data_IF_748315582089
#
_entry.id   IF_748315582089
#
_cell.length_a   1.000
_cell.length_b   1.000
_cell.length_c   1.000
_cell.angle_alpha   90.00
_cell.angle_beta   90.00
_cell.angle_gamma   90.00
#
_symmetry.space_group_name_H-M   'P 1'
#
loop_
_entity.id
_entity.type
_entity.pdbx_description
1 polymer ?
#
# COMPACT_ATOMS: atom_id res chain seq x y z
N UNK A 1 4.66 -17.14 -21.35
CA UNK A 1 3.86 -16.30 -21.25
C UNK A 1 4.26 -14.92 -20.56
N UNK A 2 3.85 -13.90 -21.14
CA UNK A 2 4.17 -12.40 -20.17
C UNK A 2 3.26 -11.74 -19.10
N UNK A 3 3.92 -12.29 -17.99
CA UNK A 3 2.89 -11.87 -16.21
C UNK A 3 3.28 -10.37 -16.55
N UNK A 4 2.18 -9.37 -16.95
CA UNK A 4 2.21 -8.37 -16.70
C UNK A 4 2.65 -8.57 -15.43
N UNK A 5 3.22 -7.44 -14.83
CA UNK A 5 2.89 -7.12 -13.10
C UNK A 5 1.98 -6.94 -13.03
N UNK A 6 1.32 -8.01 -11.30
CA UNK A 6 0.07 -7.65 -10.91
C UNK A 6 -0.30 -6.25 -10.75
N UNK A 7 0.79 -5.78 -10.15
CA UNK A 7 0.96 -3.96 -9.98
C UNK A 7 1.04 -3.44 -11.10
N UNK A 8 0.54 -3.37 -12.31
CA UNK A 8 0.19 -2.90 -13.73
C UNK A 8 -1.33 -3.27 -13.93
N UNK A 9 -1.78 -4.50 -13.45
CA UNK A 9 -3.47 -4.53 -13.79
C UNK A 9 -4.03 -4.55 -12.71
N UNK A 10 -3.97 -4.62 -11.49
CA UNK A 10 -4.49 -4.06 -10.41
C UNK A 10 -4.48 -2.37 -10.63
N UNK A 11 -3.66 -1.86 -11.08
CA UNK A 11 -3.98 -0.34 -10.98
C UNK A 11 -4.81 -0.24 -12.87
N UNK A 12 -4.60 -0.84 -13.68
CA UNK A 12 -5.85 -0.82 -15.04
C UNK A 12 -7.18 -1.17 -14.13
N UNK A 13 -7.34 -2.35 -13.06
CA UNK A 13 -9.01 -2.49 -12.80
C UNK A 13 -9.29 -1.26 -12.29
N UNK A 14 -8.45 -0.56 -11.29
CA UNK A 14 -9.06 0.74 -10.36
C UNK A 14 -9.58 1.47 -11.31
N UNK A 15 -8.26 2.07 -12.11
CA UNK A 15 -8.79 2.92 -13.56
C UNK A 15 -10.38 2.85 -14.02
N UNK A 16 -10.82 1.42 -13.72
CA UNK A 16 -12.01 1.32 -14.81
C UNK A 16 -13.58 1.65 -13.65
N UNK A 17 -13.17 1.50 -12.50
CA UNK A 17 -14.33 1.52 -11.51
C UNK A 17 -14.54 3.17 -11.05
N UNK A 18 -13.57 3.48 -11.11
CA UNK A 18 -13.52 5.19 -10.58
C UNK A 18 -14.07 6.45 -11.35
N UNK A 19 -14.48 5.83 -13.09
CA UNK A 19 -15.33 6.85 -13.34
C UNK A 19 -16.60 6.44 -14.32
N UNK A 20 -17.40 7.27 -14.11
CA UNK A 20 -18.89 7.66 -14.45
C UNK A 20 -19.93 7.89 -13.64
N UNK A 21 -20.18 7.94 -12.09
CA UNK A 21 -21.16 8.58 -11.55
C UNK A 21 -21.29 8.68 -10.40
N UNK A 22 -20.99 10.35 -10.96
CA UNK A 22 -20.94 11.22 -9.46
C UNK A 22 -21.62 12.76 -9.67
N UNK A 23 -21.08 13.37 -11.63
CA UNK A 23 -20.95 14.48 -11.77
C UNK A 23 -22.31 15.32 -11.30
N UNK A 24 -23.52 14.80 -10.82
CA UNK A 24 -24.98 15.29 -10.47
C UNK A 24 -24.92 15.73 -9.26
N UNK A 25 -23.72 15.49 -7.70
CA UNK A 25 -24.54 16.07 -6.68
C UNK A 25 -23.40 17.35 -5.85
N UNK A 26 -22.61 17.60 -6.98
CA UNK A 26 -21.22 18.66 -6.75
C UNK A 26 -21.06 19.88 -5.81
N UNK A 27 -22.43 20.97 -6.66
CA UNK A 27 -22.41 22.22 -6.11
C UNK A 27 -23.13 22.28 -4.91
N UNK A 28 -22.89 21.54 -3.65
CA UNK A 28 -23.47 21.94 -1.97
C UNK A 28 -22.37 21.33 -1.11
N UNK A 29 -21.60 20.22 -1.53
CA UNK A 29 -20.71 19.77 -0.62
C UNK A 29 -19.74 20.74 0.11
N UNK A 30 -19.72 20.43 1.48
CA UNK A 30 -18.31 21.07 2.62
C UNK A 30 -17.10 20.67 2.17
N UNK A 31 -16.21 21.27 2.36
CA UNK A 31 -14.85 20.28 2.11
C UNK A 31 -14.56 18.99 2.75
N UNK A 32 -15.15 19.40 4.09
CA UNK A 32 -15.16 18.20 5.46
C UNK A 32 -15.65 16.96 4.52
N UNK A 33 -17.13 17.20 4.11
CA UNK A 33 -17.52 16.17 3.34
C UNK A 33 -16.85 15.49 2.33
N UNK A 34 -16.05 16.57 1.46
CA UNK A 34 -15.51 15.98 0.11
C UNK A 34 -14.00 15.20 0.47
N UNK A 35 -13.49 15.63 1.72
CA UNK A 35 -12.35 14.85 2.37
C UNK A 35 -12.97 13.23 2.88
N UNK A 36 -14.11 13.68 3.52
CA UNK A 36 -14.17 12.56 4.31
C UNK A 36 -15.24 11.32 3.04
N UNK A 37 -15.57 11.24 1.94
CA UNK A 37 -16.03 10.76 0.85
C UNK A 37 -14.97 10.54 0.50
N UNK A 38 -13.57 11.16 0.16
CA UNK A 38 -12.56 10.80 -0.39
C UNK A 38 -11.61 9.52 0.58
N UNK A 39 -11.73 10.01 1.48
CA UNK A 39 -11.00 8.90 2.65
C UNK A 39 -11.87 7.62 2.39
N UNK A 40 -13.13 7.32 2.15
CA UNK A 40 -14.18 6.69 1.85
C UNK A 40 -13.60 5.33 0.97
N UNK A 41 -13.23 6.14 -0.41
CA UNK A 41 -12.83 5.75 -1.29
C UNK A 41 -11.34 4.94 -1.51
N UNK A 42 -10.53 6.06 -0.98
CA UNK A 42 -8.80 6.19 -1.31
C UNK A 42 -8.46 5.27 -0.01
N UNK A 43 -9.04 4.85 0.95
CA UNK A 43 -8.36 3.53 2.09
C UNK A 43 -9.17 2.71 1.92
N UNK A 44 -10.88 2.96 2.05
CA UNK A 44 -11.64 1.32 2.04
C UNK A 44 -11.90 1.09 0.74
N UNK A 45 -11.76 2.02 -0.70
CA UNK A 45 -12.35 1.39 -1.61
C UNK A 45 -13.46 1.31 -2.07
N UNK A 46 -14.80 2.13 -1.32
CA UNK A 46 -16.24 1.83 -1.45
C UNK A 46 -16.64 3.73 -1.66
N UNK A 47 -17.69 3.99 -1.48
CA UNK A 47 -18.52 5.14 -0.98
C UNK A 47 -19.11 4.79 0.10
N UNK A 48 -18.88 5.37 1.29
CA UNK A 48 -18.99 5.82 2.20
C UNK A 48 -20.70 5.68 2.19
N UNK A 49 -21.23 5.35 3.43
CA UNK A 49 -22.76 5.30 3.12
C UNK A 49 -23.29 7.09 3.97
N UNK A 50 -24.36 7.16 3.39
CA UNK A 50 -24.64 8.19 4.10
C UNK A 50 -24.49 8.68 5.72
N UNK A 51 -24.67 8.21 6.19
CA UNK A 51 -24.98 8.16 8.00
C UNK A 51 -23.16 8.11 8.25
N UNK A 52 -22.42 7.31 7.74
CA UNK A 52 -21.35 7.20 8.28
C UNK A 52 -20.27 8.36 7.81
N UNK A 53 -20.72 8.91 6.32
CA UNK A 53 -20.19 10.34 5.98
C UNK A 53 -20.99 11.47 6.50
N UNK A 54 -21.86 12.00 6.68
CA UNK A 54 -22.72 12.84 8.10
C UNK A 54 -21.89 12.17 9.04
N UNK A 55 -21.93 11.18 10.07
CA UNK A 55 -20.80 10.82 11.26
C UNK A 55 -19.56 12.26 11.07
N UNK A 56 -18.83 11.55 10.47
CA UNK A 56 -17.32 12.12 9.80
C UNK A 56 -17.36 13.54 9.66
N UNK A 57 -18.17 14.00 9.17
CA UNK A 57 -18.32 15.16 8.45
C UNK A 57 -18.47 16.03 9.62
N UNK A 58 -19.69 15.62 10.45
CA UNK A 58 -19.81 16.65 11.85
C UNK A 58 -18.76 16.46 12.73
N UNK A 59 -18.24 15.65 12.98
CA UNK A 59 -16.95 15.30 13.75
C UNK A 59 -16.08 16.59 13.41
N UNK A 60 -15.66 16.83 11.91
CA UNK A 60 -14.97 17.51 11.59
C UNK A 60 -15.17 18.99 11.62
N UNK A 61 -16.58 19.34 11.58
CA UNK A 61 -16.95 20.58 11.62
C UNK A 61 -16.75 20.79 13.55
N UNK A 62 -16.46 20.02 13.94
CA UNK A 62 -16.83 20.37 15.46
C UNK A 62 -15.22 20.80 16.15
N UNK A 63 -14.23 20.57 14.60
CA UNK A 63 -13.24 20.40 15.19
C UNK A 63 -12.19 19.11 15.47
N UNK A 64 -12.89 18.46 15.29
CA UNK A 64 -11.96 16.89 15.41
C UNK A 64 -11.07 17.36 14.48
N UNK A 65 -9.33 16.86 14.63
CA UNK A 65 -8.54 17.00 13.87
C UNK A 65 -7.97 15.37 13.21
N UNK A 66 -8.28 15.97 11.55
CA UNK A 66 -7.98 14.78 10.69
C UNK A 66 -7.18 13.90 10.94
N UNK A 67 -6.20 13.96 11.77
CA UNK A 67 -5.46 13.06 11.87
C UNK A 67 -6.07 11.84 12.72
N UNK A 68 -7.01 12.05 13.57
CA UNK A 68 -7.95 11.42 14.65
C UNK A 68 -9.13 10.51 13.43
N UNK A 69 -9.15 11.19 12.49
CA UNK A 69 -10.56 10.91 11.35
C UNK A 69 -9.80 9.87 10.51
N UNK A 70 -8.34 9.90 10.09
CA UNK A 70 -8.12 9.23 9.16
C UNK A 70 -7.60 8.02 10.06
N UNK A 71 -6.45 8.25 11.29
CA UNK A 71 -6.41 6.70 12.16
C UNK A 71 -7.28 6.13 12.07
N UNK A 72 -8.93 6.65 12.71
CA UNK A 72 -9.86 6.05 12.53
C UNK A 72 -10.33 4.53 11.59
N UNK A 73 -10.21 5.52 10.37
CA UNK A 73 -10.51 4.80 8.98
C UNK A 73 -9.53 3.44 9.22
N UNK A 74 -7.94 4.14 9.16
CA UNK A 74 -6.72 2.98 8.91
C UNK A 74 -6.84 2.19 9.94
N UNK A 75 -7.55 1.98 11.25
CA UNK A 75 -7.80 1.10 12.16
C UNK A 75 -8.90 0.07 12.34
N UNK A 76 -9.85 0.30 11.22
CA UNK A 76 -11.17 -0.32 11.13
C UNK A 76 -10.21 -1.81 10.25
N UNK A 77 -11.41 -2.53 10.98
CA UNK A 77 -11.45 -4.05 10.36
C UNK A 77 -11.32 -3.77 8.85
N UNK A 78 -12.29 -3.16 7.98
CA UNK A 78 -12.36 -2.87 6.41
C UNK A 78 -11.08 -2.29 5.78
N UNK A 79 -10.44 -1.56 6.56
CA UNK A 79 -9.02 -1.02 5.99
C UNK A 79 -8.22 -2.27 6.27
N UNK A 80 -7.69 -2.93 7.22
CA UNK A 80 -7.05 -4.65 7.50
C UNK A 80 -7.38 -5.30 6.44
N UNK A 81 -8.93 -5.84 6.33
CA UNK A 81 -8.83 -6.77 5.82
C UNK A 81 -8.68 -6.53 4.27
N UNK A 82 -8.86 -5.05 3.42
CA UNK A 82 -8.49 -4.75 2.44
C UNK A 82 -6.73 -4.24 2.01
N UNK A 83 -6.03 -4.14 2.99
CA UNK A 83 -4.62 -4.00 3.13
C UNK A 83 -4.02 -5.79 2.84
N UNK A 84 -4.74 -6.55 3.45
CA UNK A 84 -4.38 -8.03 3.99
C UNK A 84 -4.51 -8.74 2.08
N UNK A 85 -5.62 -7.86 2.25
CA UNK A 85 -6.02 -8.98 0.25
C UNK A 85 -5.37 -8.03 -0.68
N UNK A 86 -4.82 -7.04 -0.29
CA UNK A 86 -3.44 -6.16 -1.40
C UNK A 86 -2.92 -7.04 -1.49
N UNK A 87 -1.89 -7.19 -0.35
CA UNK A 87 -0.70 -7.93 0.11
C UNK A 87 -0.60 -9.52 -0.58
N UNK A 88 -1.74 -10.03 -0.50
CA UNK A 88 -1.83 -11.11 -1.16
C UNK A 88 -1.91 -11.34 -2.04
N UNK A 89 -3.03 -10.50 -3.23
CA UNK A 89 -2.82 -10.31 -4.43
C UNK A 89 -1.43 -10.15 -5.15
N UNK A 90 -0.50 -9.11 -4.54
CA UNK A 90 0.65 -8.33 -4.78
C UNK A 90 1.75 -9.35 -4.87
N UNK A 91 1.70 -9.87 -4.16
CA UNK A 91 2.88 -11.41 -3.25
C UNK A 91 2.65 -12.55 -3.87
N UNK A 92 1.22 -13.05 -3.93
CA UNK A 92 1.11 -14.34 -4.23
C UNK A 92 0.30 -14.34 -5.62
N UNK A 93 -0.53 -13.34 -6.19
CA UNK A 93 -1.11 -13.22 -7.20
C UNK A 93 -2.59 -13.92 -7.23
N UNK A 94 -2.65 -13.79 -6.05
CA UNK A 94 -4.49 -14.81 -5.49
C UNK A 94 -5.10 -13.81 -4.29
N UNK A 95 -6.36 -14.22 -4.21
CA UNK A 95 -7.15 -13.69 -2.79
C UNK A 95 -6.73 -14.44 -1.77
N UNK A 96 -6.81 -13.70 -0.72
CA UNK A 96 -6.80 -14.69 0.49
C UNK A 96 -8.21 -15.71 0.58
N UNK A 97 -7.83 -17.06 1.20
CA UNK A 97 -8.85 -17.60 1.87
C UNK A 97 -9.18 -16.87 3.21
N UNK A 98 -10.16 -17.67 3.74
CA UNK A 98 -10.89 -16.26 5.16
C UNK A 98 -9.82 -17.10 6.05
N UNK A 99 -8.94 -18.18 6.80
CA UNK A 99 -8.70 -18.16 7.68
C UNK A 99 -7.42 -17.04 7.47
N UNK A 100 -6.39 -17.27 6.54
CA UNK A 100 -5.45 -16.49 5.83
C UNK A 100 -5.99 -14.62 6.21
N UNK A 101 -7.00 -14.51 5.71
CA UNK A 101 -7.33 -12.99 5.82
C UNK A 101 -7.44 -12.77 7.31
N UNK A 102 -8.25 -13.31 8.05
CA UNK A 102 -8.43 -13.17 10.05
C UNK A 102 -7.18 -13.09 10.31
N UNK A 103 -6.39 -14.08 10.41
CA UNK A 103 -4.91 -14.14 10.98
C UNK A 103 -4.13 -12.95 10.41
N UNK A 104 -4.02 -12.34 9.75
CA UNK A 104 -3.13 -11.13 8.75
C UNK A 104 -3.84 -9.86 9.53
N UNK A 105 -4.77 -9.73 9.02
CA UNK A 105 -5.94 -8.88 9.67
C UNK A 105 -6.27 -8.41 11.37
N UNK A 106 -6.45 -9.80 11.74
CA UNK A 106 -6.03 -9.69 13.73
C UNK A 106 -4.28 -9.17 14.13
N UNK A 107 -3.43 -9.63 12.89
CA UNK A 107 -2.10 -8.80 13.09
C UNK A 107 -1.96 -8.12 13.01
N UNK A 108 -2.33 -7.15 12.30
CA UNK A 108 -2.51 -6.07 11.93
C UNK A 108 -2.73 -4.69 12.66
N UNK A 109 -3.63 -5.53 14.05
CA UNK A 109 -3.75 -4.64 15.13
C UNK A 109 -2.61 -4.16 15.86
N UNK A 110 -1.31 -4.86 15.85
CA UNK A 110 -0.27 -4.75 16.68
C UNK A 110 0.64 -4.51 15.70
N UNK A 111 0.97 -4.46 14.38
CA UNK A 111 1.79 -4.71 13.57
C UNK A 111 1.57 -3.38 12.22
N UNK A 112 2.34 -2.88 11.69
CA UNK A 112 2.33 -2.03 11.02
C UNK A 112 2.53 -2.50 9.58
N UNK A 113 1.96 -1.79 8.29
CA UNK A 113 1.80 -1.81 7.11
C UNK A 113 3.29 -2.56 6.36
N UNK A 114 4.62 -2.55 6.95
CA UNK A 114 5.43 -2.66 6.71
C UNK A 114 5.97 -3.82 7.22
N UNK A 115 5.62 -4.07 8.43
CA UNK A 115 5.89 -5.56 9.12
C UNK A 115 4.68 -6.58 8.80
N UNK A 116 3.82 -6.18 8.31
CA UNK A 116 2.50 -7.22 7.64
C UNK A 116 3.92 -7.66 6.34
N UNK A 117 3.81 -6.85 5.31
CA UNK A 117 4.35 -7.03 4.29
C UNK A 117 5.73 -7.50 4.35
N UNK A 118 6.32 -7.52 5.16
CA UNK A 118 7.86 -8.33 5.36
C UNK A 118 7.51 -9.53 6.26
N UNK A 119 6.53 -9.93 6.90
CA UNK A 119 6.19 -10.83 7.62
C UNK A 119 5.47 -11.93 6.27
N UNK A 120 4.64 -11.39 5.45
CA UNK A 120 4.38 -11.92 4.59
C UNK A 120 5.01 -12.51 3.80
N UNK A 121 6.39 -11.51 3.08
CA UNK A 121 6.90 -11.67 2.17
C UNK A 121 8.10 -13.06 2.97
N UNK A 122 8.10 -13.07 4.21
CA UNK A 122 9.19 -14.08 4.62
C UNK A 122 7.91 -15.19 5.07
N UNK A 123 6.83 -15.50 4.77
CA UNK A 123 6.15 -16.57 5.25
C UNK A 123 6.65 -17.67 4.34
N UNK A 124 6.29 -19.37 4.82
CA UNK A 124 6.20 -20.23 4.30
C UNK A 124 5.79 -20.27 2.62
N UNK A 125 4.48 -19.84 2.51
CA UNK A 125 3.24 -20.04 1.89
C UNK A 125 3.91 -19.03 0.36
N UNK A 126 5.03 -18.00 0.52
CA UNK A 126 5.58 -16.94 -0.58
C UNK A 126 6.93 -18.05 -1.07
N UNK A 127 6.95 -19.07 -0.30
CA UNK A 127 8.49 -19.81 -0.75
C UNK A 127 7.89 -21.42 -1.03
N UNK A 128 6.89 -21.42 -1.17
CA UNK A 128 6.42 -23.19 -1.41
C UNK A 128 6.16 -23.61 -3.10
N UNK A 129 6.42 -22.70 -3.75
CA UNK A 129 6.71 -22.78 -5.09
C UNK A 129 8.29 -22.05 -5.15
N UNK A 130 9.20 -22.29 -4.55
CA UNK A 130 10.59 -21.48 -4.77
C UNK A 130 11.53 -22.49 -3.79
N UNK A 131 11.32 -23.43 -3.24
CA UNK A 131 12.14 -23.90 -2.48
C UNK A 131 13.39 -24.93 -2.58
N UNK A 132 13.52 -25.52 -3.80
CA UNK A 132 14.89 -25.79 -4.29
C UNK A 132 15.64 -24.75 -5.09
N UNK A 133 15.20 -23.25 -5.76
CA UNK A 133 15.39 -22.83 -6.52
C UNK A 133 15.44 -21.19 -6.39
N UNK A 134 16.81 -20.70 -5.80
CA UNK A 134 17.36 -19.54 -5.42
C UNK A 134 16.71 -18.39 -6.62
N UNK A 135 17.27 -18.94 -7.64
CA UNK A 135 16.76 -17.98 -8.50
C UNK A 135 15.50 -17.57 -9.06
N UNK A 136 14.72 -18.45 -8.69
CA UNK A 136 13.49 -17.86 -8.99
C UNK A 136 13.04 -17.37 -7.70
N UNK A 137 13.06 -17.44 -6.34
CA UNK A 137 13.36 -16.75 -5.15
C UNK A 137 13.61 -15.53 -5.57
N UNK A 138 15.05 -14.83 -5.88
CA UNK A 138 15.42 -13.92 -6.05
C UNK A 138 14.69 -13.08 -7.28
N UNK A 139 14.24 -13.50 -8.40
CA UNK A 139 13.40 -13.14 -9.33
C UNK A 139 11.97 -12.56 -9.02
N UNK A 140 11.40 -13.55 -7.90
CA UNK A 140 10.06 -12.88 -7.58
C UNK A 140 10.06 -11.73 -6.76
N UNK A 141 11.58 -11.73 -5.89
CA UNK A 141 11.54 -10.43 -5.04
C UNK A 141 11.58 -9.11 -5.64
N UNK A 142 12.53 -9.36 -7.10
CA UNK A 142 12.64 -8.36 -8.27
C UNK A 142 11.56 -7.77 -8.53
N UNK A 143 10.47 -8.58 -8.84
CA UNK A 143 8.84 -8.28 -9.41
C UNK A 143 8.35 -8.05 -8.32
N UNK A 144 7.95 -8.84 -7.20
CA UNK A 144 6.85 -8.22 -5.80
C UNK A 144 7.70 -6.53 -5.79
N UNK A 145 9.00 -6.50 -5.14
CA UNK A 145 9.13 -5.39 -4.23
C UNK A 145 9.99 -4.25 -5.20
N UNK A 146 10.26 -4.90 -6.26
CA UNK A 146 10.61 -3.69 -7.13
C UNK A 146 10.36 -3.29 -8.16
N UNK A 147 9.18 -4.09 -8.72
CA UNK A 147 8.25 -3.53 -9.99
C UNK A 147 9.15 -4.02 -11.28
N UNK A 148 10.47 -4.51 -11.19
CA UNK A 148 11.28 -4.77 -12.25
C UNK A 148 11.78 -6.39 -12.79
N UNK A 149 12.43 -6.95 -13.89
CA UNK A 149 13.14 -7.96 -13.39
C UNK A 149 14.38 -7.71 -12.92
N UNK A 150 15.57 -8.49 -12.47
CA UNK A 150 16.93 -8.57 -11.95
C UNK A 150 17.55 -8.37 -13.18
N UNK A 151 18.75 -8.15 -13.15
CA UNK A 151 19.89 -8.15 -13.95
C UNK A 151 20.84 -8.94 -13.83
N UNK A 152 21.51 -9.83 -14.71
CA UNK A 152 22.19 -10.69 -14.34
C UNK A 152 23.30 -10.57 -13.51
N UNK A 153 23.98 -9.65 -13.15
CA UNK A 153 25.32 -9.36 -11.68
C UNK A 153 24.22 -9.47 -10.65
N UNK A 154 22.46 -8.35 -10.62
CA UNK A 154 21.88 -8.69 -9.59
C UNK A 154 21.27 -9.94 -8.96
N UNK A 155 20.89 -10.75 -9.95
CA UNK A 155 20.39 -12.34 -9.48
C UNK A 155 21.39 -13.21 -9.58
N UNK A 156 22.75 -12.83 -9.82
CA UNK A 156 23.97 -14.00 -9.76
C UNK A 156 24.68 -13.15 -8.14
N UNK A 157 24.50 -11.84 -7.43
CA UNK A 157 24.79 -11.67 -6.52
C UNK A 157 23.78 -12.63 -4.84
N UNK A 158 22.75 -12.09 -5.51
CA UNK A 158 21.67 -12.28 -4.14
C UNK A 158 21.98 -14.35 -4.39
N UNK A 159 21.55 -14.75 -5.73
CA UNK A 159 21.58 -16.40 -5.34
C UNK A 159 23.46 -17.22 -4.52
N UNK A 160 24.32 -16.12 -5.14
CA UNK A 160 25.55 -16.39 -4.18
C UNK A 160 25.30 -16.45 -3.06
N UNK A 161 24.55 -15.44 -2.43
CA UNK A 161 24.96 -15.05 -0.96
C UNK A 161 23.63 -16.16 -0.15
N UNK A 162 22.62 -16.48 -1.06
CA UNK A 162 21.92 -17.45 -0.25
C UNK A 162 22.48 -18.86 -0.02
N UNK A 163 23.64 -18.86 -1.41
CA UNK A 163 24.85 -20.51 -0.92
C UNK A 163 25.42 -20.52 -0.16
N UNK A 164 25.84 -18.60 -0.16
CA UNK A 164 26.86 -19.14 0.82
C UNK A 164 25.94 -19.29 2.54
N UNK A 165 24.82 -19.18 2.34
CA UNK A 165 24.21 -19.77 3.97
C UNK A 165 23.53 -18.18 4.42
N UNK A 166 23.39 -17.16 3.65
CA UNK A 166 22.60 -16.23 3.74
C UNK A 166 21.12 -16.82 3.93
N UNK A 167 20.43 -16.73 5.00
CA UNK A 167 19.13 -16.38 5.05
C UNK A 167 17.94 -15.84 3.94
N UNK A 168 16.73 -16.52 3.68
CA UNK A 168 15.64 -15.65 2.87
C UNK A 168 15.27 -14.73 3.26
N UNK A 169 15.07 -14.46 4.53
CA UNK A 169 14.50 -13.38 5.49
C UNK A 169 15.30 -12.43 5.51
N UNK A 170 16.93 -12.49 5.58
CA UNK A 170 18.09 -11.27 5.67
C UNK A 170 17.79 -10.80 3.59
N UNK A 171 18.08 -12.01 2.88
CA UNK A 171 17.39 -11.43 1.56
C UNK A 171 16.35 -10.42 1.44
N UNK A 172 15.31 -10.79 1.96
CA UNK A 172 14.27 -10.26 2.20
C UNK A 172 14.08 -8.69 2.67
N UNK A 173 14.53 -8.29 3.66
CA UNK A 173 15.54 -7.52 5.11
C UNK A 173 16.10 -6.55 3.89
N UNK A 174 17.06 -6.94 3.13
CA UNK A 174 17.77 -6.13 2.10
C UNK A 174 16.80 -5.36 0.73
N UNK A 175 16.17 -6.37 0.60
CA UNK A 175 15.15 -5.81 -0.78
C UNK A 175 13.87 -4.79 -0.13
N UNK A 176 13.10 -4.89 0.75
CA UNK A 176 12.83 -4.08 1.43
C UNK A 176 13.12 -2.51 2.28
N UNK A 177 14.91 -2.84 2.75
CA UNK A 177 15.14 -1.46 3.36
C UNK A 177 16.16 -0.92 1.99
N UNK A 178 16.06 -1.74 0.79
CA UNK A 178 16.74 -0.81 -0.44
C UNK A 178 16.17 0.46 -0.86
N UNK A 179 16.88 1.29 -0.71
CA UNK A 179 16.57 2.94 -1.84
C UNK A 179 15.56 2.18 -2.87
N UNK A 180 15.60 1.07 -3.62
CA UNK A 180 14.83 1.18 -4.60
C UNK A 180 13.61 0.96 -4.25
N UNK A 181 13.01 -0.24 -3.18
CA UNK A 181 11.99 -0.33 -2.79
C UNK A 181 11.09 0.96 -1.94
N UNK A 182 12.22 1.48 -1.38
CA UNK A 182 11.87 2.98 -0.80
C UNK A 182 10.98 3.68 -1.91
N UNK A 183 11.93 3.92 -2.86
CA UNK A 183 11.57 4.93 -3.92
C UNK A 183 9.93 4.24 -4.84
N UNK A 184 9.76 2.78 -5.03
CA UNK A 184 8.73 2.56 -5.77
C UNK A 184 7.38 2.68 -4.59
N UNK A 185 7.50 2.44 -3.45
CA UNK A 185 6.23 2.52 -2.47
C UNK A 185 6.36 3.86 -2.01
N UNK A 186 6.89 4.71 -2.26
CA UNK A 186 6.45 6.42 -2.46
C UNK A 186 5.99 6.29 -3.24
N UNK A 187 6.36 6.13 -4.93
CA UNK A 187 6.02 6.55 -5.93
C UNK A 187 4.06 6.20 -6.32
N UNK A 188 4.28 4.66 -5.89
CA UNK A 188 2.80 4.31 -5.13
C UNK A 188 1.84 5.08 -4.50
N UNK A 189 2.20 5.61 -3.35
CA UNK A 189 1.43 5.92 -2.75
C UNK A 189 1.30 7.46 -3.05
N UNK A 190 2.29 8.15 -3.88
CA UNK A 190 1.50 9.20 -4.39
C UNK A 190 0.60 9.31 -5.47
N UNK A 191 0.74 7.98 -6.64
CA UNK A 191 0.00 8.03 -7.67
C UNK A 191 -1.48 7.52 -6.82
N UNK A 192 -1.62 6.81 -5.91
CA UNK A 192 -3.02 6.46 -5.12
C UNK A 192 -3.53 7.83 -4.45
N UNK A 193 -2.67 8.30 -3.65
CA UNK A 193 -3.37 9.31 -2.96
C UNK A 193 -3.17 10.56 -3.70
N UNK A 194 -2.44 10.98 -4.34
CA UNK A 194 -2.42 12.19 -4.73
C UNK A 194 -2.53 12.27 -6.20
N UNK A 195 -2.85 11.78 -6.79
CA UNK A 195 -2.86 11.14 -8.25
C UNK A 195 -2.39 11.75 -9.01
N UNK A 196 -0.79 11.82 -9.05
CA UNK A 196 0.59 12.50 -9.37
C UNK A 196 1.66 11.44 -9.36
N UNK A 197 2.85 11.51 -9.49
CA UNK A 197 3.92 11.23 -9.59
C UNK A 197 5.03 12.37 -8.26
N UNK A 198 5.51 11.93 -7.50
CA UNK A 198 6.73 12.30 -6.69
C UNK A 198 8.02 13.34 -7.33
N UNK A 199 8.24 14.43 -7.69
CA UNK A 199 9.15 15.24 -7.92
C UNK A 199 9.90 14.78 -7.25
N UNK A 200 11.60 15.03 -8.16
CA UNK A 200 12.84 14.22 -7.67
C UNK A 200 13.37 14.74 -5.94
N UNK A 201 12.98 16.11 -5.76
CA UNK A 201 13.20 16.00 -4.51
C UNK A 201 12.01 15.83 -3.09
N UNK A 202 10.65 16.16 -3.70
CA UNK A 202 10.00 14.98 -2.80
C UNK A 202 10.07 13.57 -2.73
N UNK A 203 10.47 13.00 -3.56
CA UNK A 203 10.96 11.33 -3.50
C UNK A 203 12.27 11.20 -2.58
N UNK A 204 13.21 12.12 -2.88
CA UNK A 204 14.06 11.86 -1.79
C UNK A 204 13.79 12.58 -0.45
N UNK A 205 13.18 13.26 -0.17
CA UNK A 205 12.29 13.93 1.58
C UNK A 205 11.28 12.74 1.59
N UNK A 206 10.54 12.23 1.20
CA UNK A 206 9.50 10.90 1.41
C UNK A 206 10.14 9.54 1.72
N UNK A 207 11.45 9.10 1.08
CA UNK A 207 12.18 8.27 1.36
C UNK A 207 12.62 7.92 2.87
N UNK A 208 13.10 9.44 3.03
CA UNK A 208 13.71 9.54 4.07
C UNK A 208 12.39 9.38 5.28
N UNK A 209 11.62 10.15 5.19
CA UNK A 209 10.38 10.07 5.81
C UNK A 209 9.67 8.51 6.20
N UNK A 210 9.65 7.55 5.11
CA UNK A 210 9.87 6.27 5.35
C UNK A 210 10.51 5.61 6.36
N UNK A 211 11.55 6.35 6.00
CA UNK A 211 12.96 5.20 7.34
C UNK A 211 12.17 5.42 8.51
N UNK A 212 12.02 7.17 9.01
CA UNK A 212 11.93 7.58 9.81
C UNK A 212 10.25 6.98 10.66
N UNK A 213 9.09 7.50 10.03
CA UNK A 213 8.03 6.93 10.09
C UNK A 213 7.15 5.79 9.96
N UNK A 214 8.20 4.97 9.18
CA UNK A 214 7.39 3.43 9.02
C UNK A 214 6.12 4.19 7.43
N UNK A 215 6.08 3.00 7.01
CA UNK A 215 4.47 2.66 6.07
C UNK A 215 3.24 3.75 6.50
N UNK A 216 2.85 3.11 7.85
CA UNK A 216 1.62 3.90 8.04
C UNK A 216 2.05 5.45 8.56
N UNK A 217 3.03 5.66 9.15
CA UNK A 217 3.37 7.26 9.41
C UNK A 217 3.33 8.02 7.90
N UNK A 218 3.85 7.24 6.53
CA UNK A 218 3.79 8.07 5.86
C UNK A 218 2.51 8.15 5.33
N UNK A 219 1.98 7.25 5.08
CA UNK A 219 0.50 7.45 4.65
C UNK A 219 -0.36 8.20 5.35
N UNK A 220 -0.09 8.66 6.80
CA UNK A 220 -0.83 9.54 7.88
C UNK A 220 -0.42 10.69 7.60
N UNK A 221 1.04 11.05 7.13
CA UNK A 221 1.25 12.42 6.38
C UNK A 221 1.08 13.00 5.37
N UNK A 222 0.87 11.93 4.31
CA UNK A 222 -0.20 12.26 3.21
C UNK A 222 -1.11 13.00 3.12
N UNK A 223 -2.17 11.32 3.85
CA UNK A 223 -3.63 11.55 4.47
C UNK A 223 -4.41 12.81 4.80
N UNK A 224 -3.37 13.49 5.97
CA UNK A 224 -3.57 14.45 6.87
C UNK A 224 -2.91 16.11 5.99
N UNK A 225 -2.26 15.76 5.24
CA UNK A 225 -1.37 17.02 4.71
C UNK A 225 -2.22 17.93 4.36
N UNK A 226 -1.62 19.31 3.72
CA UNK A 226 -2.23 20.28 2.36
C UNK A 226 -2.88 19.56 1.43
N UNK A 227 -1.95 19.28 1.40
CA UNK A 227 -1.42 18.85 -0.26
C UNK A 227 -2.96 17.87 -0.72
N UNK A 228 -2.89 16.65 0.13
CA UNK A 228 -4.56 16.09 -0.16
C UNK A 228 -5.39 16.36 0.32
N UNK A 229 -5.92 17.60 0.97
CA UNK A 229 -6.42 18.87 1.27
C UNK A 229 -7.16 19.13 0.17
N UNK A 230 -5.87 20.11 -0.37
CA UNK A 230 -6.45 20.77 -1.53
C UNK A 230 -6.70 20.22 -3.05
N UNK A 231 -6.48 18.83 -2.76
CA UNK A 231 -6.82 17.86 -3.93
C UNK A 231 -8.28 17.70 -4.11
N UNK A 232 -8.68 17.60 -2.94
CA UNK A 232 -10.21 16.67 -2.66
C UNK A 232 -11.01 18.04 -2.26
N UNK A 233 -10.75 19.19 -2.03
CA UNK A 233 -11.50 19.89 -1.72
C UNK A 233 -11.99 21.24 -2.87
N UNK A 234 -10.95 21.21 -3.74
CA UNK A 234 -11.04 21.86 -4.79
C UNK A 234 -12.01 21.50 -6.14
#
# INVERSE_FOLDING_TARGET
MRRISVFVLVMAILFSIASSAFAGKDSKMSDNEKYVRTLYRDILGRAGNDSGVLYWTEQLNQGKNRTKVVEAFLNSSEYRNRFVTYVYGWCHDRRPEPDGLNYWAEKMKTSTEGDIIKDFCKSTEFWNNSNENYKDFVTNLYWTLQSRRPNESGLRYWVGKLREGETREWVVEKFISSSEYQGKYVIFLFDWYLDREPEPEALKYWKEQLKELGERGVIMKILTGKEYWNKVTK
#
